data_IF_267387987697
#
_entry.id   IF_267387987697
#
_cell.length_a   1.000
_cell.length_b   1.000
_cell.length_c   1.000
_cell.angle_alpha   90.00
_cell.angle_beta   90.00
_cell.angle_gamma   90.00
#
_symmetry.space_group_name_H-M   'P 1'
#
loop_
_entity.id
_entity.type
_entity.pdbx_description
1 polymer ?
#
# COMPACT_ATOMS: atom_id res chain seq x y z
N UNK A 1 -73.22 4.13 -24.96
CA UNK A 1 -72.59 3.63 -23.38
C UNK A 1 -71.22 4.52 -24.40
N UNK A 2 -70.29 5.42 -23.68
CA UNK A 2 -69.25 5.95 -24.21
C UNK A 2 -68.13 5.68 -23.20
N UNK A 3 -67.11 4.91 -23.47
CA UNK A 3 -66.22 4.82 -22.64
C UNK A 3 -64.76 5.41 -22.65
N UNK A 4 -64.30 6.57 -21.74
CA UNK A 4 -63.31 7.38 -21.87
C UNK A 4 -62.46 6.94 -21.19
N UNK A 5 -61.24 6.69 -21.89
CA UNK A 5 -59.77 5.98 -21.64
C UNK A 5 -59.09 6.98 -21.12
N UNK A 6 -59.27 7.63 -19.95
CA UNK A 6 -58.02 8.36 -19.82
C UNK A 6 -56.48 7.58 -18.82
N UNK A 7 -55.14 8.03 -20.02
CA UNK A 7 -54.35 7.15 -19.85
C UNK A 7 -53.95 8.38 -19.33
N UNK A 8 -52.51 8.29 -18.01
CA UNK A 8 -51.91 8.71 -17.49
C UNK A 8 -50.87 9.31 -18.05
N UNK A 9 -50.86 10.86 -18.00
CA UNK A 9 -49.94 11.03 -18.15
C UNK A 9 -48.37 10.96 -18.10
N UNK A 10 -48.61 10.22 -16.95
CA UNK A 10 -47.36 10.12 -16.36
C UNK A 10 -46.32 9.17 -16.31
N UNK A 11 -46.42 8.28 -17.54
CA UNK A 11 -46.06 7.17 -18.27
C UNK A 11 -44.92 7.40 -19.13
N UNK A 12 -44.98 8.57 -19.95
CA UNK A 12 -44.28 9.13 -20.93
C UNK A 12 -42.92 9.95 -20.77
N UNK A 13 -43.22 9.98 -19.47
CA UNK A 13 -42.02 11.17 -18.88
C UNK A 13 -40.37 10.31 -18.07
N UNK A 14 -40.65 8.78 -18.47
CA UNK A 14 -39.72 8.07 -17.83
C UNK A 14 -38.93 7.02 -18.81
N UNK A 15 -39.13 7.06 -19.65
CA UNK A 15 -38.48 6.65 -21.12
C UNK A 15 -37.82 7.50 -21.50
N UNK A 16 -37.75 8.88 -21.96
CA UNK A 16 -37.13 10.05 -22.07
C UNK A 16 -35.49 10.07 -20.92
N UNK A 17 -35.68 9.71 -19.94
CA UNK A 17 -34.53 9.94 -18.80
C UNK A 17 -33.51 9.04 -19.27
N UNK A 18 -33.58 7.77 -19.90
CA UNK A 18 -33.16 6.79 -20.24
C UNK A 18 -31.78 6.76 -20.97
N UNK A 19 -32.05 7.39 -22.47
CA UNK A 19 -31.44 7.55 -23.29
C UNK A 19 -30.34 8.54 -22.98
N UNK A 20 -30.54 9.22 -22.34
CA UNK A 20 -29.12 10.38 -21.91
C UNK A 20 -28.52 10.20 -21.33
N UNK A 21 -28.21 8.94 -20.81
CA UNK A 21 -27.32 8.33 -19.65
C UNK A 21 -26.02 7.37 -21.00
N UNK A 22 -26.53 6.79 -21.24
CA UNK A 22 -25.99 6.31 -22.25
C UNK A 22 -24.16 7.02 -23.15
N UNK A 23 -23.98 8.32 -23.59
CA UNK A 23 -23.53 9.00 -24.21
C UNK A 23 -22.69 9.21 -23.18
N UNK A 24 -21.92 9.35 -22.45
CA UNK A 24 -21.12 9.94 -21.35
C UNK A 24 -20.08 9.02 -21.27
N UNK A 25 -19.70 7.33 -21.25
CA UNK A 25 -18.87 6.61 -21.31
C UNK A 25 -17.18 7.35 -21.82
N UNK A 26 -17.06 8.44 -21.17
CA UNK A 26 -15.65 8.40 -21.31
C UNK A 26 -14.84 7.37 -20.83
N UNK A 27 -13.80 6.91 -21.60
CA UNK A 27 -13.00 6.20 -21.24
C UNK A 27 -12.19 6.53 -19.73
N UNK A 28 -12.25 5.56 -18.75
CA UNK A 28 -11.55 5.69 -17.85
C UNK A 28 -10.06 5.50 -18.45
N UNK A 29 -9.41 7.02 -18.50
CA UNK A 29 -7.78 6.79 -18.36
C UNK A 29 -7.34 6.37 -17.19
N UNK A 30 -6.67 5.21 -16.87
CA UNK A 30 -6.20 4.16 -15.68
C UNK A 30 -4.87 5.88 -15.57
N UNK A 31 -4.94 6.44 -14.74
CA UNK A 31 -3.96 7.20 -14.08
C UNK A 31 -2.67 6.79 -14.43
N UNK A 32 -1.80 6.23 -15.30
CA UNK A 32 -0.40 5.80 -15.06
C UNK A 32 0.41 6.58 -14.38
N UNK A 33 0.52 6.75 -12.96
CA UNK A 33 2.17 7.18 -12.23
C UNK A 33 3.03 7.71 -12.89
N UNK A 34 3.05 8.87 -12.91
CA UNK A 34 4.46 9.58 -13.84
C UNK A 34 5.24 9.30 -12.80
N UNK A 35 5.56 8.63 -11.73
CA UNK A 35 6.40 8.67 -10.72
C UNK A 35 7.64 7.66 -11.05
N UNK A 36 8.88 7.95 -11.30
CA UNK A 36 9.65 7.43 -11.82
C UNK A 36 10.23 6.32 -11.56
N UNK A 37 10.42 5.38 -12.59
CA UNK A 37 11.12 3.95 -11.60
C UNK A 37 12.28 4.48 -11.26
N UNK A 38 12.50 3.85 -9.74
CA UNK A 38 13.13 3.74 -8.54
C UNK A 38 14.54 3.57 -9.39
N UNK A 39 14.80 5.27 -8.93
CA UNK A 39 16.55 5.23 -9.40
C UNK A 39 16.62 6.79 -8.14
N UNK A 40 16.08 7.03 -7.35
CA UNK A 40 16.17 8.02 -6.46
C UNK A 40 16.88 7.42 -4.99
N UNK A 41 17.68 7.80 -4.60
CA UNK A 41 18.36 7.64 -3.38
C UNK A 41 18.00 8.77 -2.56
N UNK A 42 18.13 8.07 -0.88
CA UNK A 42 17.36 8.63 0.02
C UNK A 42 18.75 9.90 0.01
N UNK A 43 18.34 11.00 0.71
CA UNK A 43 19.01 12.24 1.31
C UNK A 43 18.22 12.32 2.56
N UNK A 44 19.45 13.34 3.24
CA UNK A 44 18.39 13.76 4.65
C UNK A 44 17.31 14.60 4.72
N UNK A 45 16.98 15.19 3.12
CA UNK A 45 15.64 16.17 2.81
C UNK A 45 14.38 15.37 2.08
N UNK A 46 14.46 14.52 1.52
CA UNK A 46 13.67 13.34 0.75
C UNK A 46 13.59 12.00 1.65
N UNK A 47 14.52 11.68 2.82
CA UNK A 47 14.17 10.44 2.88
C UNK A 47 12.86 9.91 4.02
N UNK A 48 12.10 9.36 3.99
CA UNK A 48 11.10 8.64 5.13
C UNK A 48 11.82 7.18 5.81
N UNK A 49 11.62 6.98 6.89
CA UNK A 49 11.98 5.98 7.49
C UNK A 49 10.59 4.95 7.52
N UNK A 50 10.62 3.70 7.39
CA UNK A 50 9.75 2.83 7.05
C UNK A 50 9.65 1.56 7.52
N UNK A 51 8.66 1.58 8.98
CA UNK A 51 8.62 0.45 9.98
C UNK A 51 7.61 -0.69 9.47
N UNK A 52 7.73 -1.66 8.90
CA UNK A 52 7.44 -2.57 8.87
C UNK A 52 6.82 -4.19 9.45
N UNK A 53 5.84 -4.14 9.76
CA UNK A 53 5.77 -5.12 10.56
C UNK A 53 5.09 -6.47 10.03
N UNK A 54 6.04 -7.58 9.94
CA UNK A 54 5.60 -8.33 8.66
C UNK A 54 5.18 -9.66 10.19
N UNK A 55 3.84 -9.52 10.41
CA UNK A 55 3.25 -10.55 11.61
C UNK A 55 3.12 -11.63 11.30
N UNK A 56 3.82 -12.71 11.64
CA UNK A 56 3.63 -14.47 11.52
C UNK A 56 2.49 -14.23 11.83
N UNK A 57 1.80 -15.32 10.61
CA UNK A 57 0.48 -16.32 10.61
C UNK A 57 0.68 -17.76 11.81
N UNK A 58 0.53 -17.75 13.27
CA UNK A 58 0.77 -18.07 14.31
C UNK A 58 -0.23 -19.47 13.83
N UNK A 59 -1.29 -19.23 13.17
CA UNK A 59 -2.34 -20.67 12.47
C UNK A 59 -1.57 -21.84 11.78
N UNK A 60 -0.57 -21.58 11.60
CA UNK A 60 0.45 -22.27 10.24
C UNK A 60 2.24 -22.58 10.25
N UNK A 61 1.92 -23.84 10.45
CA UNK A 61 3.63 -24.56 10.95
C UNK A 61 5.21 -23.15 10.25
N UNK A 62 5.81 -23.16 10.81
CA UNK A 62 6.82 -22.55 10.35
C UNK A 62 7.50 -22.72 8.95
N UNK A 63 7.52 -24.34 8.65
CA UNK A 63 8.22 -24.90 7.45
C UNK A 63 7.46 -24.21 6.25
N UNK A 64 6.38 -24.02 6.88
CA UNK A 64 5.32 -24.12 5.81
C UNK A 64 4.92 -22.66 4.93
N UNK A 65 5.21 -21.63 6.06
CA UNK A 65 5.54 -20.44 5.94
C UNK A 65 6.67 -20.26 4.68
N UNK A 66 7.94 -20.80 5.07
CA UNK A 66 9.33 -20.29 4.70
C UNK A 66 8.91 -20.96 3.28
N UNK A 67 8.70 -22.28 3.12
CA UNK A 67 8.64 -22.65 1.93
C UNK A 67 7.91 -21.66 0.63
N UNK A 68 6.74 -21.27 1.61
CA UNK A 68 5.87 -20.16 0.63
C UNK A 68 6.77 -19.21 0.64
N UNK A 69 7.58 -18.47 1.58
CA UNK A 69 8.45 -17.32 0.84
C UNK A 69 8.99 -17.69 -0.18
N UNK A 70 10.20 -18.17 0.14
CA UNK A 70 10.92 -19.22 -1.03
C UNK A 70 10.52 -19.27 -2.56
N UNK A 71 8.87 -19.59 -2.52
CA UNK A 71 8.35 -20.11 -3.66
C UNK A 71 7.84 -18.60 -4.55
N UNK A 72 7.46 -17.87 -3.24
CA UNK A 72 7.21 -16.46 -3.66
C UNK A 72 8.58 -15.24 -3.90
N UNK A 73 9.58 -15.65 -3.96
CA UNK A 73 11.00 -15.12 -3.87
C UNK A 73 10.88 -13.95 -3.19
N UNK A 74 10.47 -13.60 -2.06
CA UNK A 74 10.48 -12.75 -1.37
C UNK A 74 12.18 -12.32 -0.81
N UNK A 75 12.88 -12.95 -0.37
CA UNK A 75 14.12 -13.13 -0.03
C UNK A 75 15.36 -12.36 -1.32
N UNK A 76 14.68 -12.77 -1.99
CA UNK A 76 15.35 -12.42 -3.76
C UNK A 76 14.79 -10.82 -3.94
N UNK A 77 13.25 -10.57 -3.61
CA UNK A 77 12.63 -9.35 -4.56
C UNK A 77 13.20 -8.36 -3.09
N UNK A 78 12.85 -8.34 -1.64
CA UNK A 78 12.71 -7.50 -0.61
C UNK A 78 14.17 -7.37 0.28
N UNK A 79 14.72 -6.21 0.47
CA UNK A 79 14.47 -4.82 0.07
C UNK A 79 14.22 -4.84 -1.42
N UNK A 80 13.93 -3.63 -2.10
CA UNK A 80 14.38 -3.47 -3.65
C UNK A 80 15.68 -2.91 -3.87
N UNK A 81 16.27 -3.02 -4.59
CA UNK A 81 17.51 -2.22 -4.91
C UNK A 81 17.15 -0.66 -4.26
N UNK A 82 18.45 -0.15 -4.05
CA UNK A 82 18.61 1.18 -3.42
C UNK A 82 17.18 1.33 -2.30
N UNK A 83 17.25 0.48 -1.40
CA UNK A 83 16.18 0.89 -0.51
C UNK A 83 17.17 0.07 0.80
N UNK A 84 17.97 1.39 2.40
CA UNK A 84 18.12 1.17 3.00
C UNK A 84 17.56 0.42 4.23
N UNK A 85 18.45 -0.99 4.24
CA UNK A 85 17.80 -1.46 5.67
C UNK A 85 18.46 -1.13 7.13
N UNK A 86 17.83 -0.20 7.61
CA UNK A 86 18.23 0.50 9.07
C UNK A 86 18.32 -0.73 10.24
N UNK A 87 18.02 -1.38 10.12
CA UNK A 87 17.36 -2.59 10.97
C UNK A 87 16.95 -3.69 10.67
N UNK A 88 16.93 -4.69 10.82
CA UNK A 88 15.56 -6.10 10.77
C UNK A 88 15.48 -7.01 11.75
N UNK A 89 14.51 -7.65 12.96
CA UNK A 89 14.73 -8.33 14.17
C UNK A 89 13.54 -8.95 13.92
N UNK A 90 13.48 -9.84 14.46
CA UNK A 90 12.38 -10.86 14.53
C UNK A 90 12.12 -10.17 16.74
N UNK A 91 10.69 -9.98 16.26
CA UNK A 91 10.18 -9.16 17.63
C UNK A 91 9.06 -10.83 18.09
N UNK A 92 9.32 -11.49 19.21
CA UNK A 92 8.53 -12.58 19.82
C UNK A 92 7.13 -12.18 19.71
N UNK A 93 6.31 -13.34 19.55
CA UNK A 93 4.91 -12.87 19.70
C UNK A 93 4.06 -11.95 18.09
N UNK A 94 5.11 -11.49 17.54
CA UNK A 94 4.84 -10.37 16.57
C UNK A 94 5.07 -10.92 15.14
N UNK A 95 6.30 -11.04 15.06
CA UNK A 95 7.42 -11.93 13.38
C UNK A 95 8.03 -10.94 13.56
N UNK A 96 8.45 -10.35 12.16
CA UNK A 96 9.71 -9.62 12.15
C UNK A 96 9.23 -7.80 11.76
N UNK A 97 10.16 -7.11 12.70
CA UNK A 97 9.92 -5.59 12.51
C UNK A 97 11.29 -5.21 11.69
N UNK A 98 11.06 -4.43 10.40
CA UNK A 98 12.24 -4.09 9.54
C UNK A 98 11.81 -2.75 9.23
N UNK A 99 12.89 -1.82 9.65
CA UNK A 99 13.01 -0.27 9.55
C UNK A 99 13.73 -0.29 8.33
N UNK A 100 13.56 0.65 6.93
CA UNK A 100 13.85 0.57 5.97
C UNK A 100 13.95 2.31 6.14
N UNK A 101 15.07 2.57 5.13
CA UNK A 101 15.37 4.41 4.65
C UNK A 101 14.94 4.52 3.22
N UNK A 102 14.32 5.30 2.63
CA UNK A 102 13.96 5.49 1.16
C UNK A 102 13.41 6.81 1.04
N UNK A 103 13.38 7.71 -0.01
CA UNK A 103 12.80 8.51 -0.59
C UNK A 103 11.40 8.04 -0.84
N UNK A 104 10.59 9.32 -0.35
CA UNK A 104 8.78 9.03 -0.28
C UNK A 104 8.02 8.73 -1.73
N UNK A 105 9.56 8.79 -2.77
CA UNK A 105 9.01 8.43 -4.18
C UNK A 105 8.60 7.08 -4.07
N UNK A 106 9.49 6.32 -3.60
CA UNK A 106 9.46 4.89 -3.93
C UNK A 106 8.49 4.04 -2.89
N UNK A 107 7.65 4.87 -2.04
CA UNK A 107 6.88 3.87 -0.98
C UNK A 107 5.98 2.37 -1.46
N UNK A 108 6.20 3.50 -2.49
CA UNK A 108 4.69 2.09 -3.81
C UNK A 108 5.35 0.81 -4.02
N UNK A 109 7.17 1.07 -5.02
CA UNK A 109 7.97 0.09 -4.79
C UNK A 109 8.18 -0.99 -3.78
N UNK A 110 8.04 -0.42 -2.62
CA UNK A 110 8.75 -1.74 -1.43
C UNK A 110 7.29 -2.41 -0.92
N UNK A 111 5.86 -1.18 -1.03
CA UNK A 111 4.70 -2.06 -1.07
C UNK A 111 4.50 -2.97 -2.09
N UNK A 112 4.71 -2.98 -3.44
CA UNK A 112 4.53 -3.89 -4.05
C UNK A 112 4.96 -5.19 -4.08
N UNK A 113 6.49 -4.62 -3.68
CA UNK A 113 7.32 -6.28 -3.75
C UNK A 113 6.38 -6.93 -2.34
N UNK A 114 6.14 -6.48 -1.12
CA UNK A 114 5.68 -7.12 0.06
C UNK A 114 4.29 -7.32 -0.29
N UNK A 115 3.63 -6.86 -1.51
CA UNK A 115 2.06 -7.77 -1.91
C UNK A 115 2.80 -8.94 -2.54
N UNK A 116 3.15 -8.66 -3.49
CA UNK A 116 3.78 -9.71 -4.30
C UNK A 116 4.52 -11.09 -3.82
N UNK A 117 5.20 -10.84 -2.96
CA UNK A 117 6.45 -11.66 -2.09
C UNK A 117 5.96 -11.94 -1.05
N UNK A 118 5.21 -11.34 0.28
CA UNK A 118 5.11 -11.60 1.60
C UNK A 118 3.48 -11.85 1.74
N UNK A 119 2.74 -11.41 1.14
CA UNK A 119 1.69 -11.93 1.89
C UNK A 119 0.84 -13.10 1.54
N UNK A 120 0.65 -13.66 2.66
CA UNK A 120 0.15 -14.85 2.82
C UNK A 120 0.74 -15.71 3.75
N UNK A 121 2.31 -15.38 3.90
CA UNK A 121 2.94 -15.77 4.70
C UNK A 121 3.30 -14.44 5.94
N UNK A 122 3.30 -13.50 5.95
CA UNK A 122 2.95 -12.82 6.80
C UNK A 122 1.58 -11.58 6.82
N UNK A 123 0.87 -11.11 7.57
CA UNK A 123 0.20 -9.85 7.95
C UNK A 123 1.07 -8.80 7.91
N UNK A 124 0.61 -7.91 7.65
CA UNK A 124 1.68 -6.57 6.60
C UNK A 124 1.29 -5.35 7.97
N UNK A 125 1.92 -4.67 8.33
CA UNK A 125 1.43 -3.39 8.77
C UNK A 125 2.43 -2.09 8.49
N UNK A 126 2.26 -1.06 8.64
CA UNK A 126 2.86 -0.09 7.80
C UNK A 126 2.91 1.46 8.33
N UNK A 127 4.16 2.00 8.75
CA UNK A 127 4.56 2.90 9.75
C UNK A 127 5.60 3.95 9.07
N UNK A 128 4.87 4.98 8.02
CA UNK A 128 6.19 6.09 7.72
C UNK A 128 6.01 7.02 9.19
N UNK A 129 7.49 7.16 9.18
CA UNK A 129 8.05 8.33 10.06
C UNK A 129 9.50 8.56 9.81
N UNK A 130 9.65 10.18 10.09
CA UNK A 130 10.99 11.16 10.30
C UNK A 130 11.47 10.64 11.13
N UNK A 131 13.26 10.78 11.18
CA UNK A 131 13.88 10.50 12.14
C UNK A 131 14.07 11.68 13.25
N UNK A 132 13.59 11.41 14.43
CA UNK A 132 13.78 12.34 15.52
C UNK A 132 14.95 12.03 16.76
N UNK A 133 15.51 11.47 15.91
CA UNK A 133 17.07 10.70 16.92
C UNK A 133 17.51 11.99 17.21
N UNK A 134 18.02 12.75 16.73
CA UNK A 134 18.89 13.84 16.77
C UNK A 134 18.30 14.79 17.92
N UNK A 135 17.59 15.35 17.04
CA UNK A 135 16.76 16.59 18.02
C UNK A 135 16.23 15.76 19.22
N UNK A 136 15.54 14.62 19.64
CA UNK A 136 15.29 14.56 20.96
C UNK A 136 16.30 13.72 22.13
N UNK A 137 17.64 13.28 21.26
CA UNK A 137 19.18 13.17 22.18
C UNK A 137 19.28 14.52 22.88
N UNK A 138 19.37 15.94 21.78
CA UNK A 138 19.41 16.99 21.89
C UNK A 138 19.19 17.51 23.04
N UNK A 139 17.12 17.83 23.50
CA UNK A 139 16.50 17.98 23.83
C UNK A 139 16.59 16.78 25.47
N UNK A 140 16.76 15.86 25.33
CA UNK A 140 17.45 15.18 26.66
C UNK A 140 18.96 15.61 27.04
N UNK A 141 19.52 15.90 26.90
CA UNK A 141 20.88 16.43 27.14
C UNK A 141 20.57 17.84 27.51
N UNK A 142 19.66 18.53 27.21
CA UNK A 142 19.42 19.53 27.44
C UNK A 142 18.57 19.86 28.77
N UNK A 143 18.15 18.94 29.28
CA UNK A 143 16.82 18.74 30.60
C UNK A 143 17.96 18.10 31.76
N UNK A 144 18.94 17.73 31.40
CA UNK A 144 19.71 16.99 32.41
C UNK A 144 20.83 18.60 32.89
#
# INVERSE_FOLDING_TARGET
MTVSLHFPVRTLAIAAALVAAVTCSAPAIGQTSTVPAGSAAATPDNAVLLTVFLKHDQSRPLAELNAQLAKQGFYKAFPPPGVEVVSWTVTMGIGQIVVLRLPASRVREVNRVLEDTAWGAYRTEFYPTYDYKAIGLGEHERAK
#
